data_IF_970555054449
#
_entry.id   IF_970555054449
#
_cell.length_a   1.000
_cell.length_b   1.000
_cell.length_c   1.000
_cell.angle_alpha   90.00
_cell.angle_beta   90.00
_cell.angle_gamma   90.00
#
_symmetry.space_group_name_H-M   'P 1'
#
loop_
_entity.id
_entity.type
_entity.pdbx_description
1 polymer ?
#
# COMPACT_ATOMS: atom_id res chain seq x y z
N UNK A 1 -9.97 1.89 2.87
CA UNK A 1 -10.80 2.98 3.71
C UNK A 1 -11.95 2.21 3.55
N UNK A 2 -13.26 2.63 5.03
CA UNK A 2 -14.48 1.87 5.17
C UNK A 2 -15.45 2.96 3.83
N UNK A 3 -15.15 3.97 4.22
CA UNK A 3 -16.09 4.73 3.50
C UNK A 3 -15.10 5.72 2.61
N UNK A 4 -15.19 5.66 1.41
CA UNK A 4 -14.07 6.51 0.53
C UNK A 4 -15.27 7.60 0.02
N UNK A 5 -14.95 8.68 -0.39
CA UNK A 5 -15.05 10.00 -0.86
C UNK A 5 -16.08 9.76 -2.37
N UNK A 6 -17.16 10.11 -2.82
CA UNK A 6 -17.38 10.02 -3.97
C UNK A 6 -16.57 10.00 -5.09
N UNK A 7 -16.33 8.90 -6.11
CA UNK A 7 -15.95 8.66 -7.16
C UNK A 7 -13.85 8.31 -6.41
N UNK A 8 -14.33 7.76 -5.49
CA UNK A 8 -12.43 7.46 -4.88
C UNK A 8 -12.90 5.68 -4.65
N UNK A 9 -11.64 5.17 -5.04
CA UNK A 9 -11.66 4.32 -4.45
C UNK A 9 -11.38 3.83 -2.69
N UNK A 10 -11.66 2.04 -2.49
CA UNK A 10 -11.58 1.99 -1.25
C UNK A 10 -10.00 1.39 -0.96
N UNK A 11 -9.78 1.41 -1.85
CA UNK A 11 -7.90 0.82 -1.38
C UNK A 11 -7.51 1.58 -3.02
N UNK A 12 -5.64 2.22 -2.59
CA UNK A 12 -5.10 2.50 -3.44
C UNK A 12 -3.91 2.06 -2.85
N UNK A 13 -2.84 1.70 -3.65
CA UNK A 13 -1.18 1.08 -3.55
C UNK A 13 -0.75 1.84 -4.33
N UNK A 14 0.96 2.68 -4.14
CA UNK A 14 1.11 4.23 -4.74
C UNK A 14 2.92 3.43 -5.00
N UNK A 15 3.58 3.06 -5.53
CA UNK A 15 5.03 2.95 -5.65
C UNK A 15 5.79 4.08 -6.05
N UNK A 16 6.59 4.76 -5.13
CA UNK A 16 7.66 5.93 -5.41
C UNK A 16 8.94 5.01 -5.32
N UNK A 17 10.25 5.96 -6.43
CA UNK A 17 11.39 5.61 -6.54
C UNK A 17 12.12 6.92 -6.40
N UNK A 18 13.21 6.71 -5.67
CA UNK A 18 14.00 7.92 -5.53
C UNK A 18 13.20 9.40 -5.09
N UNK A 19 11.66 9.29 -4.37
CA UNK A 19 11.28 10.92 -4.18
C UNK A 19 10.46 11.52 -4.95
N UNK A 20 10.63 10.81 -6.59
CA UNK A 20 10.34 11.94 -7.51
C UNK A 20 9.66 10.97 -8.30
N UNK A 21 9.35 9.78 -8.17
CA UNK A 21 8.75 9.47 -9.76
C UNK A 21 7.54 8.57 -8.74
N UNK A 22 6.29 8.18 -8.94
CA UNK A 22 4.95 7.10 -8.73
C UNK A 22 5.59 6.65 -9.61
N UNK A 23 5.84 5.81 -10.01
CA UNK A 23 6.40 4.73 -11.10
C UNK A 23 5.09 3.63 -11.50
N UNK A 24 4.30 2.99 -9.95
CA UNK A 24 3.04 1.95 -10.27
C UNK A 24 1.93 2.97 -9.38
N UNK A 25 0.89 2.10 -9.89
CA UNK A 25 -0.54 2.88 -9.12
C UNK A 25 -1.25 1.42 -9.35
N UNK A 26 -1.69 1.19 -8.20
CA UNK A 26 -3.12 0.46 -8.82
C UNK A 26 -4.54 0.94 -7.78
N UNK A 27 -5.69 0.77 -8.00
CA UNK A 27 -6.95 1.33 -7.23
C UNK A 27 -7.75 0.04 -7.52
N UNK A 28 -8.64 -0.13 -6.82
CA UNK A 28 -9.49 -1.28 -6.04
C UNK A 28 -10.87 -1.49 -7.38
N UNK A 29 -10.80 -0.06 -8.20
CA UNK A 29 -11.90 -0.31 -9.18
C UNK A 29 -11.21 -0.67 -10.27
N UNK A 30 -10.35 -0.38 -10.58
CA UNK A 30 -9.35 -1.18 -12.90
C UNK A 30 -8.96 -2.43 -11.59
N UNK A 31 -8.62 -2.73 -10.40
CA UNK A 31 -8.12 -3.78 -9.32
C UNK A 31 -6.65 -4.43 -10.41
N UNK A 32 -6.10 -3.24 -11.13
CA UNK A 32 -4.80 -3.86 -12.08
C UNK A 32 -3.63 -2.72 -11.38
N UNK A 33 -2.62 -3.67 -11.47
CA UNK A 33 -1.39 -2.30 -11.59
C UNK A 33 -1.45 -1.78 -12.89
N UNK A 34 -0.78 -0.55 -12.92
CA UNK A 34 -0.78 0.18 -13.57
C UNK A 34 1.04 1.20 -14.00
N UNK A 35 1.77 0.97 -14.74
CA UNK A 35 3.00 1.64 -15.37
C UNK A 35 2.27 3.13 -15.07
N UNK A 36 3.35 3.91 -14.41
CA UNK A 36 2.96 5.89 -14.26
C UNK A 36 3.98 6.67 -14.77
N UNK A 37 5.03 5.46 -15.22
CA UNK A 37 6.20 6.16 -16.06
C UNK A 37 6.68 5.35 -17.14
N UNK A 38 7.30 5.81 -18.23
CA UNK A 38 7.50 5.15 -19.75
C UNK A 38 8.60 3.97 -19.36
N UNK A 39 9.51 4.38 -18.50
CA UNK A 39 10.49 3.10 -18.45
C UNK A 39 9.78 1.91 -17.82
N UNK A 40 8.70 1.82 -17.34
CA UNK A 40 8.03 1.00 -16.72
C UNK A 40 7.48 0.20 -17.60
N UNK A 41 6.73 0.90 -18.68
CA UNK A 41 6.01 -0.01 -19.35
C UNK A 41 6.49 -0.89 -20.38
N UNK A 42 8.15 -1.05 -20.37
CA UNK A 42 9.12 -1.88 -20.79
C UNK A 42 9.11 -3.19 -20.16
N UNK A 43 8.45 -3.63 -19.20
CA UNK A 43 8.21 -4.69 -18.17
C UNK A 43 7.19 -5.78 -19.26
N UNK A 44 7.47 -7.09 -18.82
CA UNK A 44 6.35 -7.76 -19.66
C UNK A 44 5.40 -8.39 -19.06
N UNK A 45 4.78 -8.82 -19.47
CA UNK A 45 2.63 -9.34 -18.89
C UNK A 45 3.07 -10.11 -17.70
N UNK A 46 3.98 -10.72 -17.24
CA UNK A 46 4.17 -11.75 -15.90
C UNK A 46 4.23 -10.90 -14.92
N UNK A 47 5.24 -10.03 -14.96
CA UNK A 47 5.94 -9.28 -14.04
C UNK A 47 4.11 -8.31 -13.69
N UNK A 48 3.87 -7.82 -14.54
CA UNK A 48 2.69 -7.29 -14.11
C UNK A 48 1.12 -7.87 -13.52
N UNK A 49 0.94 -8.90 -14.40
CA UNK A 49 0.25 -10.54 -13.62
C UNK A 49 0.31 -10.61 -12.11
N UNK A 50 1.64 -10.35 -11.40
CA UNK A 50 2.27 -11.18 -11.09
C UNK A 50 1.80 -9.43 -9.55
N UNK A 51 2.31 -8.60 -9.88
CA UNK A 51 2.14 -7.71 -9.05
C UNK A 51 0.39 -7.13 -8.70
N UNK A 52 -0.19 -7.39 -10.28
CA UNK A 52 -2.11 -7.46 -9.72
C UNK A 52 -2.59 -8.36 -8.97
N UNK A 53 -1.61 -9.52 -8.91
CA UNK A 53 -1.95 -10.53 -7.85
C UNK A 53 -1.56 -9.91 -6.47
N UNK A 54 -0.82 -9.73 -6.39
CA UNK A 54 -0.15 -9.45 -5.30
C UNK A 54 -1.12 -8.28 -4.43
N UNK A 55 -1.30 -7.30 -5.30
CA UNK A 55 -2.16 -5.97 -4.89
C UNK A 55 -3.45 -6.47 -4.21
N UNK A 56 -4.25 -7.53 -4.98
CA UNK A 56 -5.34 -7.58 -5.18
C UNK A 56 -5.59 -8.84 -3.84
N UNK A 57 -4.54 -9.73 -3.27
CA UNK A 57 -4.44 -10.11 -2.24
C UNK A 57 -4.42 -9.50 -1.06
N UNK A 58 -3.21 -8.22 -1.28
CA UNK A 58 -3.15 -7.13 -0.18
C UNK A 58 -4.57 -6.46 0.31
N UNK A 59 -5.50 -6.32 -1.17
CA UNK A 59 -6.71 -5.40 -0.66
C UNK A 59 -7.86 -6.54 -0.22
N UNK A 60 -7.73 -7.33 -0.12
CA UNK A 60 -8.54 -8.58 0.76
C UNK A 60 -8.27 -8.72 1.94
N UNK A 61 -7.22 -8.53 2.14
CA UNK A 61 -6.41 -8.53 3.38
C UNK A 61 -6.93 -7.21 4.63
N UNK A 62 -6.60 -6.32 3.40
CA UNK A 62 -6.91 -4.84 4.36
C UNK A 62 -8.22 -4.09 4.58
N UNK A 63 -9.45 -5.38 3.58
CA UNK A 63 -10.84 -5.32 4.28
C UNK A 63 -10.95 -6.04 5.47
N UNK A 64 -10.46 -6.84 5.74
CA UNK A 64 -10.50 -8.17 6.82
C UNK A 64 -9.90 -7.49 7.86
N UNK A 65 -8.84 -6.74 8.04
CA UNK A 65 -7.96 -5.86 8.47
C UNK A 65 -8.90 -4.67 9.87
N UNK A 66 -9.26 -4.29 8.42
CA UNK A 66 -10.24 -2.68 8.67
C UNK A 66 -11.42 -3.36 9.70
N UNK A 67 -12.56 -4.63 9.64
CA UNK A 67 -13.07 -4.88 10.43
C UNK A 67 -12.58 -5.91 11.46
N UNK A 68 -11.34 -5.99 11.62
CA UNK A 68 -10.39 -6.34 12.77
C UNK A 68 -10.51 -5.53 14.26
N UNK A 69 -9.65 -4.30 12.82
CA UNK A 69 -9.42 -3.01 14.01
C UNK A 69 -10.80 -2.53 14.76
N UNK A 70 -11.40 -2.38 13.93
CA UNK A 70 -13.19 -1.91 14.69
C UNK A 70 -13.35 -2.48 15.58
N UNK A 71 -13.72 -4.12 15.18
CA UNK A 71 -13.99 -4.66 16.43
C UNK A 71 -13.12 -4.38 17.72
N UNK A 72 -11.66 -4.78 17.32
CA UNK A 72 -10.62 -4.75 18.52
C UNK A 72 -10.86 -3.28 19.67
N UNK A 73 -10.85 -1.99 18.47
CA UNK A 73 -11.36 -0.72 19.14
C UNK A 73 -12.47 -0.51 19.71
N UNK A 74 -13.54 -1.64 19.34
CA UNK A 74 -14.88 -1.48 20.18
C UNK A 74 -15.88 -0.06 19.08
N UNK A 75 -15.09 0.06 17.74
CA UNK A 75 -16.40 0.97 17.05
C UNK A 75 -16.96 0.65 16.35
N UNK A 76 -17.76 1.52 15.96
CA UNK A 76 -18.74 1.29 14.80
C UNK A 76 -19.28 2.29 13.83
N UNK A 77 -19.74 2.47 12.69
CA UNK A 77 -20.50 2.73 11.65
C UNK A 77 -19.69 4.03 11.29
N UNK A 78 -18.62 4.35 11.20
CA UNK A 78 -17.71 5.85 11.07
C UNK A 78 -16.50 5.21 9.92
N UNK A 79 -16.19 6.57 9.14
CA UNK A 79 -14.88 6.15 8.67
C UNK A 79 -13.48 5.52 9.49
N UNK A 80 -13.63 4.53 8.52
CA UNK A 80 -12.01 4.06 9.53
C UNK A 80 -11.09 3.84 8.26
N UNK A 81 -9.45 3.74 8.17
CA UNK A 81 -8.53 3.82 7.80
C UNK A 81 -6.99 3.22 7.85
N UNK A 82 -6.73 2.44 7.30
CA UNK A 82 -6.01 1.31 7.29
C UNK A 82 -4.30 2.04 6.50
N UNK A 83 -3.55 2.68 6.67
CA UNK A 83 -2.18 3.07 5.97
C UNK A 83 -1.17 2.24 6.41
N UNK A 84 -0.03 1.81 4.93
CA UNK A 84 0.96 1.00 5.16
C UNK A 84 1.76 1.73 4.33
N UNK A 85 3.44 2.13 4.83
CA UNK A 85 4.59 2.33 4.80
C UNK A 85 5.27 1.43 4.67
N UNK A 86 6.19 0.99 3.46
CA UNK A 86 6.94 -0.02 3.82
C UNK A 86 7.87 0.18 1.50
N UNK A 87 9.36 0.22 2.47
CA UNK A 87 10.18 0.43 1.52
C UNK A 87 11.61 0.77 1.88
N UNK A 88 12.59 0.95 1.13
CA UNK A 88 13.96 0.99 1.45
C UNK A 88 14.68 1.88 0.66
N UNK A 89 16.12 2.37 1.37
CA UNK A 89 16.83 3.11 1.16
C UNK A 89 18.11 2.03 0.25
N UNK A 90 19.10 2.64 -0.52
CA UNK A 90 20.11 2.21 -1.00
C UNK A 90 21.17 3.36 -0.97
N UNK A 91 21.72 3.69 0.05
CA UNK A 91 22.61 5.13 0.36
C UNK A 91 23.93 5.12 -0.35
N UNK A 92 24.85 5.91 -0.85
CA UNK A 92 25.80 6.04 -1.25
C UNK A 92 26.84 5.28 -1.32
N UNK A 93 27.19 4.96 0.25
CA UNK A 93 28.05 4.10 1.13
C UNK A 93 27.72 3.10 1.16
N UNK A 94 26.40 2.38 -0.04
CA UNK A 94 26.14 0.94 0.15
C UNK A 94 25.32 0.70 1.81
N UNK A 95 25.31 1.17 2.19
CA UNK A 95 24.23 0.51 3.40
C UNK A 95 22.69 0.89 3.17
N UNK A 96 22.39 -0.28 3.43
CA UNK A 96 20.39 -0.34 2.73
C UNK A 96 19.88 0.14 3.97
N UNK A 97 19.17 0.95 4.54
CA UNK A 97 17.78 1.06 5.25
C UNK A 97 16.51 0.24 4.71
N UNK A 98 15.69 -0.27 5.40
CA UNK A 98 14.26 -0.94 5.57
C UNK A 98 13.91 -0.60 6.87
N UNK A 99 12.21 -0.29 6.29
CA UNK A 99 11.12 0.28 6.65
C UNK A 99 9.86 -0.38 6.29
N UNK A 100 8.97 -0.66 7.21
CA UNK A 100 7.86 -0.63 7.27
C UNK A 100 7.17 -0.71 8.75
N UNK A 101 5.73 0.32 8.54
CA UNK A 101 5.20 0.94 8.92
C UNK A 101 3.42 0.58 8.79
N UNK A 102 2.39 0.40 9.77
CA UNK A 102 1.76 0.70 9.46
C UNK A 102 0.96 1.68 10.51
N UNK A 103 -0.32 1.99 10.28
CA UNK A 103 -1.36 3.23 10.61
C UNK A 103 -2.59 2.97 11.07
N UNK A 104 -3.28 3.11 11.70
CA UNK A 104 -4.99 3.20 11.50
C UNK A 104 -5.20 4.17 12.33
N UNK A 105 -6.27 4.75 11.38
CA UNK A 105 -7.10 6.07 11.76
C UNK A 105 -6.19 6.91 11.58
N UNK A 106 -5.14 6.99 11.16
CA UNK A 106 -4.22 8.27 11.32
C UNK A 106 -3.63 8.46 12.31
N UNK A 107 -3.12 7.53 12.83
CA UNK A 107 -2.17 7.11 13.87
C UNK A 107 -0.97 6.18 13.99
N UNK A 108 -0.37 6.14 14.01
CA UNK A 108 0.90 5.10 14.60
C UNK A 108 0.20 4.21 15.07
N UNK A 109 0.00 2.68 14.38
CA UNK A 109 -0.47 1.53 14.96
C UNK A 109 1.09 0.29 15.26
N UNK A 110 1.48 -0.11 14.53
CA UNK A 110 2.83 -1.03 14.95
C UNK A 110 3.67 -0.86 13.56
N UNK A 111 5.12 -0.80 13.91
CA UNK A 111 6.11 -0.91 13.05
C UNK A 111 7.26 -1.82 13.01
N UNK A 112 8.12 -2.21 12.31
CA UNK A 112 9.15 -3.04 12.11
C UNK A 112 10.42 -2.39 12.54
N UNK A 113 10.97 -2.93 13.97
CA UNK A 113 12.26 -2.76 14.22
C UNK A 113 13.06 -3.65 13.08
N UNK A 114 13.97 -3.43 12.79
CA UNK A 114 14.99 -3.89 12.07
C UNK A 114 16.17 -4.79 12.58
N UNK A 115 16.56 -4.50 13.19
CA UNK A 115 17.70 -4.16 14.59
C UNK A 115 17.55 -5.34 15.30
N UNK A 116 16.68 -5.57 16.06
CA UNK A 116 16.16 -6.39 16.74
C UNK A 116 15.71 -7.91 16.30
#
# INVERSE_FOLDING_TARGET
VTEPSEGQPVFVAVGEVDGEAVFVHYDSETRRVQPRVPWMQQEGQQYWDRETQNLQSTQQVYHVNLDTLQKRYNQSGRYHMRQTMYGCDLLENGEIRGYDQHAYDGRDFIALDKDT
#
